data_IF_439318898199
#
_entry.id   IF_439318898199
#
_cell.length_a   1.000
_cell.length_b   1.000
_cell.length_c   1.000
_cell.angle_alpha   90.00
_cell.angle_beta   90.00
_cell.angle_gamma   90.00
#
_symmetry.space_group_name_H-M   'P 1'
#
loop_
_entity.id
_entity.type
_entity.pdbx_description
1 polymer ?
#
# COMPACT_ATOMS: atom_id res chain seq x y z
N UNK A 1 18.45 2.93 28.66
CA UNK A 1 18.20 4.36 28.24
C UNK A 1 18.86 5.29 27.40
N UNK A 2 20.06 5.83 28.61
CA UNK A 2 20.83 6.73 28.12
C UNK A 2 21.36 6.63 26.51
N UNK A 3 22.06 5.15 26.37
CA UNK A 3 22.59 4.67 24.88
C UNK A 3 21.47 4.66 24.04
N UNK A 4 20.37 4.25 24.27
CA UNK A 4 19.11 4.47 23.11
C UNK A 4 19.25 5.79 22.72
N UNK A 5 18.80 6.63 23.95
CA UNK A 5 18.22 8.20 23.55
C UNK A 5 19.66 9.29 22.87
N UNK A 6 20.83 8.59 22.99
CA UNK A 6 21.99 9.42 22.10
C UNK A 6 22.32 8.55 21.01
N UNK A 7 21.44 7.16 20.91
CA UNK A 7 22.20 6.73 19.23
C UNK A 7 20.75 7.49 18.38
N UNK A 8 19.27 8.01 18.84
CA UNK A 8 18.11 8.18 18.50
C UNK A 8 18.19 9.62 18.57
N UNK A 9 19.16 10.60 18.74
CA UNK A 9 19.12 11.66 19.12
C UNK A 9 20.19 12.00 18.08
N UNK A 10 21.58 11.30 18.01
CA UNK A 10 23.17 11.86 17.09
C UNK A 10 22.69 11.40 15.89
N UNK A 11 21.60 10.36 15.71
CA UNK A 11 22.05 9.23 14.23
C UNK A 11 20.49 9.66 13.64
N UNK A 12 19.48 9.16 14.30
CA UNK A 12 17.79 9.46 13.53
C UNK A 12 17.44 10.48 13.24
N UNK A 13 17.60 11.71 14.57
CA UNK A 13 17.32 12.58 14.46
C UNK A 13 17.95 13.56 13.61
N UNK A 14 19.34 13.25 13.25
CA UNK A 14 20.43 13.98 12.35
C UNK A 14 19.80 13.67 10.84
N UNK A 15 19.91 12.35 10.81
CA UNK A 15 19.52 11.98 9.11
C UNK A 15 18.02 12.40 8.98
N UNK A 16 16.96 12.70 9.71
CA UNK A 16 15.44 13.27 9.84
C UNK A 16 15.48 14.48 9.69
N UNK A 17 16.35 15.16 9.90
CA UNK A 17 16.83 16.35 9.17
C UNK A 17 17.13 16.69 8.55
N UNK A 18 18.44 15.92 7.44
CA UNK A 18 18.61 15.66 6.23
C UNK A 18 17.73 15.84 4.86
N UNK A 19 16.84 14.65 5.31
CA UNK A 19 16.25 14.65 4.49
C UNK A 19 15.12 15.02 4.10
N UNK A 20 14.79 15.80 5.30
CA UNK A 20 13.58 16.97 5.23
C UNK A 20 14.16 18.19 4.03
N UNK A 21 15.53 18.46 4.30
CA UNK A 21 15.78 19.46 4.07
C UNK A 21 16.31 19.35 2.59
N UNK A 22 15.86 18.01 1.78
CA UNK A 22 16.28 17.66 0.37
C UNK A 22 15.03 17.73 -0.27
N UNK A 23 15.03 18.53 -1.40
CA UNK A 23 13.70 19.62 -2.50
C UNK A 23 12.89 17.81 -2.99
N UNK A 24 13.84 16.61 -3.38
CA UNK A 24 12.87 15.43 -3.66
C UNK A 24 12.23 14.76 -2.82
N UNK A 25 12.85 14.68 -1.31
CA UNK A 25 12.30 13.99 -0.18
C UNK A 25 10.65 14.70 -0.19
N UNK A 26 10.89 16.49 0.30
CA UNK A 26 9.89 17.46 0.60
C UNK A 26 8.93 16.73 -0.81
N UNK A 27 9.23 16.72 -1.88
CA UNK A 27 8.36 16.47 -3.27
C UNK A 27 7.56 15.31 -3.13
N UNK A 28 8.31 14.34 -2.49
CA UNK A 28 7.15 12.99 -2.15
C UNK A 28 6.41 13.19 -0.95
N UNK A 29 6.85 13.52 -0.15
CA UNK A 29 6.13 13.36 1.16
C UNK A 29 4.88 14.66 1.13
N UNK A 30 5.02 15.78 0.59
CA UNK A 30 3.72 16.41 -0.15
C UNK A 30 3.03 15.94 -1.12
N UNK A 31 3.54 15.21 -1.50
CA UNK A 31 2.59 14.56 -3.10
C UNK A 31 1.56 13.91 -2.01
N UNK A 32 2.34 13.05 -0.82
CA UNK A 32 1.14 11.96 -0.04
C UNK A 32 0.47 12.66 0.75
N UNK A 33 0.40 13.46 1.18
CA UNK A 33 -0.10 14.52 1.93
C UNK A 33 -1.24 15.06 0.97
N UNK A 34 -0.59 15.63 0.15
CA UNK A 34 -2.06 16.52 -0.99
C UNK A 34 -2.56 15.24 -1.72
N UNK A 35 -2.50 13.98 -1.08
CA UNK A 35 -3.59 12.58 -1.95
C UNK A 35 -4.21 12.19 -0.62
N UNK A 36 -4.00 12.28 0.38
CA UNK A 36 -4.45 11.91 1.81
C UNK A 36 -5.72 11.89 1.95
N UNK A 37 -6.64 13.38 1.61
CA UNK A 37 -8.00 13.46 1.66
C UNK A 37 -9.02 12.14 -0.14
N UNK A 38 -8.02 12.16 -0.71
CA UNK A 38 -8.74 11.06 -1.97
C UNK A 38 -8.54 9.74 -1.25
N UNK A 39 -7.19 9.56 -0.35
CA UNK A 39 -7.28 8.21 -0.13
C UNK A 39 -8.10 8.03 0.92
N UNK A 40 -8.21 8.96 2.37
CA UNK A 40 -9.18 8.87 3.40
C UNK A 40 -10.55 8.46 2.68
N UNK A 41 -11.13 9.33 1.54
CA UNK A 41 -12.42 9.16 1.17
C UNK A 41 -12.69 8.18 0.82
N UNK A 42 -11.98 7.59 -0.14
CA UNK A 42 -12.05 6.30 -0.78
C UNK A 42 -11.92 4.84 0.05
N UNK A 43 -11.18 4.80 0.85
CA UNK A 43 -10.85 4.28 1.80
C UNK A 43 -12.33 4.08 3.02
N UNK A 44 -12.81 5.15 3.45
CA UNK A 44 -13.55 5.06 4.22
C UNK A 44 -14.72 4.44 3.35
N UNK A 45 -15.44 4.56 1.81
CA UNK A 45 -16.73 4.17 1.40
C UNK A 45 -16.20 2.91 1.08
N UNK A 46 -14.52 2.51 0.49
CA UNK A 46 -14.62 0.66 0.58
C UNK A 46 -15.33 -0.05 1.67
N UNK A 47 -14.81 0.61 3.33
CA UNK A 47 -14.92 0.22 4.13
C UNK A 47 -15.89 0.18 4.79
N UNK A 48 -17.37 1.27 4.56
CA UNK A 48 -18.86 1.03 4.54
C UNK A 48 -19.45 0.09 3.60
N UNK A 49 -18.77 0.24 2.42
CA UNK A 49 -19.12 -0.60 1.38
C UNK A 49 -19.11 -2.18 2.17
N UNK A 50 -17.77 -2.77 2.54
CA UNK A 50 -17.76 -4.31 2.94
C UNK A 50 -18.36 -3.66 4.15
N UNK A 51 -18.33 -3.73 5.28
CA UNK A 51 -19.61 -4.01 6.68
C UNK A 51 -20.69 -3.88 6.10
N UNK A 52 -21.13 -2.85 5.56
CA UNK A 52 -23.06 -2.60 5.30
C UNK A 52 -23.34 -3.28 3.99
N UNK A 53 -23.00 -3.43 3.09
CA UNK A 53 -23.38 -3.49 1.54
C UNK A 53 -22.90 -5.15 1.14
N UNK A 54 -21.78 -5.53 1.52
CA UNK A 54 -21.12 -6.57 1.21
C UNK A 54 -21.49 -8.26 1.38
N UNK A 55 -22.61 -8.95 0.25
CA UNK A 55 -23.50 -9.61 0.60
C UNK A 55 -22.97 -10.80 1.73
N UNK A 56 -21.54 -10.95 1.73
CA UNK A 56 -20.68 -11.49 2.55
C UNK A 56 -20.21 -10.98 3.56
N UNK A 57 -20.37 -10.05 4.24
CA UNK A 57 -20.13 -9.02 4.98
C UNK A 57 -20.77 -9.19 6.28
N UNK A 58 -20.45 -8.59 7.25
CA UNK A 58 -20.60 -8.79 8.73
C UNK A 58 -22.12 -8.74 9.08
N UNK A 59 -22.62 -7.67 8.02
CA UNK A 59 -24.36 -7.05 8.25
C UNK A 59 -25.17 -7.65 7.61
N UNK A 60 -24.74 -8.20 6.27
CA UNK A 60 -25.14 -8.95 4.89
C UNK A 60 -25.38 -10.43 5.01
N UNK A 61 -23.63 -11.20 5.64
CA UNK A 61 -23.79 -12.21 5.29
C UNK A 61 -24.34 -12.88 6.08
N UNK A 62 -24.34 -14.49 6.28
CA UNK A 62 -24.92 -15.80 6.72
C UNK A 62 -24.32 -15.78 8.29
N UNK A 63 -23.05 -15.63 8.48
CA UNK A 63 -22.43 -15.79 9.41
C UNK A 63 -22.57 -14.57 10.22
N UNK A 64 -23.29 -13.00 9.97
CA UNK A 64 -23.37 -11.75 10.56
C UNK A 64 -24.75 -12.01 11.02
N UNK A 65 -25.39 -10.14 10.96
CA UNK A 65 -26.84 -10.03 10.78
C UNK A 65 -27.40 -10.64 9.86
N UNK A 66 -26.91 -11.31 9.16
CA UNK A 66 -27.77 -11.30 7.71
C UNK A 66 -29.27 -10.46 7.48
N UNK A 67 -28.56 -9.74 7.23
CA UNK A 67 -29.70 -9.25 6.62
C UNK A 67 -30.12 -9.55 5.30
N UNK A 68 -28.91 -9.79 4.83
CA UNK A 68 -29.37 -9.84 3.54
C UNK A 68 -30.43 -10.94 2.67
N UNK A 69 -30.16 -12.06 4.05
CA UNK A 69 -31.48 -12.62 3.59
C UNK A 69 -33.09 -12.52 4.05
N UNK A 70 -33.02 -11.75 5.08
CA UNK A 70 -34.08 -11.09 5.37
C UNK A 70 -34.50 -9.62 3.77
N UNK A 71 -33.28 -9.06 3.53
CA UNK A 71 -33.68 -8.13 2.19
C UNK A 71 -34.48 -9.00 0.91
N UNK A 72 -33.98 -10.52 0.34
CA UNK A 72 -34.42 -11.03 -0.51
C UNK A 72 -35.47 -12.23 0.32
N UNK A 73 -36.16 -11.88 0.72
CA UNK A 73 -37.28 -13.03 1.52
C UNK A 73 -37.12 -13.85 2.05
N UNK A 74 -35.75 -14.17 2.62
CA UNK A 74 -35.23 -15.73 3.49
C UNK A 74 -34.56 -16.25 2.30
N UNK A 75 -33.81 -15.79 1.28
CA UNK A 75 -33.20 -17.12 0.55
C UNK A 75 -31.66 -17.48 1.20
N UNK A 76 -31.11 -18.32 1.44
CA UNK A 76 -30.00 -18.73 1.64
C UNK A 76 -29.17 -19.47 0.98
N UNK A 77 -27.75 -19.39 1.14
CA UNK A 77 -26.88 -20.72 0.36
C UNK A 77 -26.86 -19.99 -1.02
N UNK A 78 -26.69 -20.80 -2.25
CA UNK A 78 -26.77 -20.70 -3.70
C UNK A 78 -28.01 -20.12 -4.23
N UNK A 79 -29.29 -20.11 -3.47
CA UNK A 79 -30.51 -19.08 -3.90
C UNK A 79 -29.94 -17.52 -3.58
N UNK A 80 -29.41 -17.76 -2.48
CA UNK A 80 -29.06 -16.30 -1.96
C UNK A 80 -28.12 -15.54 -3.06
N UNK A 81 -27.24 -16.50 -3.26
CA UNK A 81 -26.02 -16.40 -4.44
C UNK A 81 -26.32 -15.68 -5.55
N UNK A 82 -26.96 -16.63 -6.56
CA UNK A 82 -28.30 -16.05 -7.68
C UNK A 82 -28.91 -14.97 -7.14
N UNK A 83 -29.15 -14.30 -6.40
CA UNK A 83 -30.58 -13.54 -6.81
C UNK A 83 -30.08 -12.00 -6.96
N UNK A 84 -30.86 -11.63 -7.78
CA UNK A 84 -30.82 -10.12 -8.30
C UNK A 84 -30.19 -8.98 -7.30
N UNK A 85 -30.43 -9.23 -6.15
CA UNK A 85 -29.64 -8.41 -4.95
C UNK A 85 -28.62 -8.33 -4.83
N UNK A 86 -27.59 -9.71 -4.91
CA UNK A 86 -26.56 -9.91 -4.56
C UNK A 86 -25.59 -9.81 -5.93
N UNK A 87 -26.29 -9.98 -7.16
CA UNK A 87 -25.68 -9.83 -8.63
C UNK A 87 -25.57 -7.47 -8.70
N UNK A 88 -26.84 -7.05 -8.24
CA UNK A 88 -26.82 -5.29 -8.14
C UNK A 88 -25.45 -4.54 -7.20
N UNK A 89 -25.54 -5.85 -5.99
CA UNK A 89 -24.20 -5.48 -4.99
C UNK A 89 -23.42 -5.49 -5.79
N UNK A 90 -22.95 -6.46 -6.37
CA UNK A 90 -21.64 -6.71 -7.06
C UNK A 90 -21.46 -6.36 -8.11
N UNK A 91 -21.79 -5.75 -8.44
CA UNK A 91 -21.79 -4.51 -9.68
C UNK A 91 -21.67 -3.34 -9.31
N UNK A 92 -22.13 -2.80 -8.23
CA UNK A 92 -21.46 -1.39 -7.93
C UNK A 92 -20.23 -1.89 -6.74
N UNK A 93 -20.02 -2.97 -6.34
CA UNK A 93 -18.93 -3.32 -5.75
C UNK A 93 -17.43 -3.37 -6.61
N UNK A 94 -18.01 -3.52 -7.78
CA UNK A 94 -17.18 -3.78 -9.08
C UNK A 94 -16.78 -2.02 -9.21
N UNK A 95 -17.86 -1.39 -9.72
CA UNK A 95 -17.45 0.40 -9.92
C UNK A 95 -16.94 1.06 -8.61
N UNK A 96 -17.42 0.62 -7.77
CA UNK A 96 -16.45 1.18 -6.43
C UNK A 96 -14.69 1.13 -6.72
N UNK A 97 -14.38 -0.68 -6.79
CA UNK A 97 -13.08 -1.06 -6.99
C UNK A 97 -12.68 -0.40 -8.21
N UNK A 98 -13.46 -0.11 -9.58
CA UNK A 98 -12.65 0.61 -10.28
C UNK A 98 -12.27 2.39 -9.95
N UNK A 99 -13.18 2.74 -9.10
CA UNK A 99 -12.50 4.24 -8.54
C UNK A 99 -10.97 3.78 -7.81
N UNK A 100 -11.17 3.01 -7.04
CA UNK A 100 -9.57 2.45 -6.92
C UNK A 100 -8.24 2.26 -7.46
N UNK A 101 -8.62 1.85 -8.75
CA UNK A 101 -7.98 1.74 -9.73
C UNK A 101 -7.26 2.96 -10.75
N UNK A 102 -8.20 3.84 -10.08
CA UNK A 102 -7.90 5.48 -11.21
C UNK A 102 -6.68 5.93 -10.07
N UNK A 103 -6.64 5.58 -8.91
CA UNK A 103 -5.67 5.68 -7.97
C UNK A 103 -4.17 5.93 -8.03
N UNK A 104 -3.28 5.32 -8.76
CA UNK A 104 -2.28 5.31 -9.28
C UNK A 104 -1.69 6.33 -10.56
N UNK A 105 -3.08 6.36 -11.26
CA UNK A 105 -3.32 7.41 -11.92
C UNK A 105 -2.80 8.77 -11.50
N UNK A 106 -3.63 8.82 -10.40
CA UNK A 106 -3.88 10.47 -9.77
C UNK A 106 -2.43 10.71 -8.79
N UNK A 107 -2.30 9.98 -8.44
CA UNK A 107 -0.76 9.36 -7.79
C UNK A 107 0.36 10.39 -8.85
N UNK A 108 0.76 9.70 -9.70
CA UNK A 108 2.10 9.76 -10.60
C UNK A 108 1.55 11.51 -11.31
N UNK A 109 0.40 11.78 -11.44
CA UNK A 109 0.57 13.15 -11.65
C UNK A 109 0.42 14.03 -10.55
N UNK A 110 0.41 13.65 -9.24
CA UNK A 110 0.73 14.94 -8.65
C UNK A 110 2.05 14.49 -8.35
N UNK A 111 2.66 13.23 -8.42
CA UNK A 111 4.13 12.99 -7.95
C UNK A 111 4.72 13.89 -9.05
N UNK A 112 4.38 13.78 -10.45
CA UNK A 112 4.38 14.93 -11.31
C UNK A 112 4.47 16.44 -11.52
N UNK A 113 3.64 16.88 -10.82
CA UNK A 113 3.91 17.73 -10.64
C UNK A 113 4.95 18.98 -9.73
N UNK A 114 4.89 17.68 -8.96
CA UNK A 114 6.04 18.24 -7.86
C UNK A 114 7.77 18.17 -8.30
N UNK A 115 7.46 16.83 -8.62
CA UNK A 115 9.12 16.91 -9.73
C UNK A 115 9.21 17.49 -10.67
N UNK A 116 8.06 18.43 -11.21
CA UNK A 116 8.45 19.16 -12.46
C UNK A 116 8.38 20.71 -11.54
N UNK A 117 8.31 20.78 -10.42
CA UNK A 117 8.58 21.65 -9.66
C UNK A 117 10.42 22.18 -9.41
N UNK A 118 11.05 20.79 -9.21
CA UNK A 118 11.81 20.23 -8.70
C UNK A 118 13.02 20.81 -9.83
N UNK A 119 12.78 19.86 -10.90
CA UNK A 119 13.05 20.25 -12.34
C UNK A 119 13.13 21.55 -12.83
N UNK A 120 12.21 22.56 -12.43
CA UNK A 120 12.01 23.67 -12.89
C UNK A 120 11.72 23.74 -14.52
N UNK A 121 10.59 22.63 -14.62
CA UNK A 121 10.49 22.71 -16.01
C UNK A 121 8.70 22.54 -15.81
N UNK A 122 7.89 22.75 -16.72
CA UNK A 122 6.26 23.20 -17.41
C UNK A 122 5.60 21.99 -16.11
N UNK A 123 4.66 22.64 -15.31
CA UNK A 123 4.02 21.49 -14.27
C UNK A 123 2.99 20.61 -15.22
N UNK A 124 2.41 21.10 -16.11
CA UNK A 124 0.93 20.46 -16.88
C UNK A 124 1.47 19.63 -17.95
N UNK A 125 2.27 19.92 -18.73
CA UNK A 125 3.11 19.16 -19.75
C UNK A 125 4.00 17.68 -18.78
N UNK A 126 4.55 17.84 -17.87
CA UNK A 126 5.19 17.13 -16.82
C UNK A 126 4.30 15.84 -16.71
N UNK A 127 2.69 16.29 -16.19
CA UNK A 127 1.92 15.59 -15.73
C UNK A 127 0.86 15.16 -16.58
N UNK A 128 0.78 15.23 -18.26
CA UNK A 128 0.18 15.09 -19.12
C UNK A 128 1.14 13.69 -19.64
N UNK A 129 2.64 13.85 -19.88
CA UNK A 129 3.45 13.18 -20.21
C UNK A 129 3.55 12.26 -19.19
N UNK A 130 3.54 12.23 -18.30
CA UNK A 130 4.04 11.14 -16.72
C UNK A 130 2.72 10.48 -16.83
N UNK A 131 1.21 10.77 -17.31
CA UNK A 131 -0.03 10.44 -17.15
C UNK A 131 0.05 9.31 -18.72
N UNK A 132 -0.06 9.92 -20.01
CA UNK A 132 0.80 8.77 -21.01
C UNK A 132 1.53 7.75 -21.08
N UNK A 133 2.79 8.06 -20.09
CA UNK A 133 3.71 7.18 -20.23
C UNK A 133 2.87 6.19 -19.31
N UNK A 134 2.49 6.23 -18.19
CA UNK A 134 2.00 5.68 -17.33
C UNK A 134 1.06 4.29 -17.71
N UNK A 135 -0.20 5.48 -18.85
CA UNK A 135 -1.12 4.16 -19.60
C UNK A 135 -0.27 3.60 -20.94
N UNK A 136 0.62 3.86 -21.20
CA UNK A 136 1.94 3.02 -22.22
C UNK A 136 2.11 1.72 -21.44
N UNK A 137 2.59 2.24 -20.26
CA UNK A 137 2.86 1.21 -19.32
C UNK A 137 2.55 -0.41 -19.00
N UNK A 138 0.71 0.21 -18.75
CA UNK A 138 -0.03 -0.39 -18.48
C UNK A 138 -0.68 -1.41 -19.52
N UNK A 139 -0.67 -1.00 -20.80
CA UNK A 139 -1.21 -1.24 -21.97
C UNK A 139 -0.67 -2.42 -22.61
N UNK A 140 0.31 -2.97 -21.90
CA UNK A 140 1.13 -4.12 -22.50
C UNK A 140 0.96 -5.34 -21.30
N UNK A 141 0.49 -5.00 -20.17
CA UNK A 141 0.81 -5.83 -19.18
C UNK A 141 -0.22 -6.49 -19.53
N UNK A 142 -1.47 -6.23 -19.84
CA UNK A 142 -2.47 -7.54 -20.09
C UNK A 142 -2.79 -7.90 -21.86
N UNK A 143 -1.81 -7.66 -22.89
CA UNK A 143 -2.11 -8.41 -23.76
C UNK A 143 -0.35 -9.17 -24.05
N UNK A 144 -0.61 -10.32 -24.52
CA UNK A 144 0.42 -11.18 -24.66
C UNK A 144 1.32 -10.14 -25.74
N UNK A 145 2.83 -9.93 -25.97
CA UNK A 145 3.99 -9.77 -27.06
C UNK A 145 3.04 -10.25 -28.48
N UNK A 146 3.28 -11.50 -28.13
CA UNK A 146 2.77 -11.95 -29.06
C UNK A 146 1.55 -11.64 -30.28
N UNK A 147 0.39 -11.05 -29.45
CA UNK A 147 -1.00 -10.28 -29.90
C UNK A 147 -0.54 -9.20 -30.56
N UNK A 148 0.84 -8.52 -29.64
CA UNK A 148 0.46 -7.33 -29.85
C UNK A 148 1.99 -6.99 -31.25
N UNK A 149 2.77 -7.92 -31.38
CA UNK A 149 2.98 -8.13 -32.80
C UNK A 149 2.68 -8.65 -34.16
N UNK A 150 1.56 -9.29 -33.66
CA UNK A 150 0.84 -9.44 -34.45
C UNK A 150 -0.44 -8.98 -35.25
N UNK A 151 -0.57 -7.79 -34.70
CA UNK A 151 -1.65 -6.83 -34.71
C UNK A 151 -2.94 -7.14 -34.27
N UNK A 152 -3.77 -7.86 -33.52
CA UNK A 152 -4.54 -8.77 -33.16
C UNK A 152 -4.75 -8.21 -32.21
N UNK A 153 -4.23 -7.70 -31.04
CA UNK A 153 -4.12 -6.82 -29.88
C UNK A 153 -4.76 -5.39 -30.30
N UNK A 154 -4.85 -4.53 -31.57
CA UNK A 154 -5.61 -3.66 -31.78
C UNK A 154 -6.82 -3.23 -31.77
N UNK A 155 -7.70 -4.50 -31.95
CA UNK A 155 -9.10 -4.27 -32.35
C UNK A 155 -9.92 -3.89 -31.10
N UNK A 156 -9.62 -3.91 -30.11
CA UNK A 156 -10.36 -3.52 -28.73
C UNK A 156 -10.01 -2.19 -28.28
N UNK A 157 -10.59 -0.91 -28.04
CA UNK A 157 -10.63 0.48 -27.45
C UNK A 157 -9.55 0.44 -26.45
N UNK A 158 -8.80 1.28 -25.93
CA UNK A 158 -8.30 1.71 -24.61
C UNK A 158 -8.99 0.43 -23.53
N UNK A 159 -8.39 -0.49 -23.08
CA UNK A 159 -9.45 -0.77 -22.28
C UNK A 159 -8.93 0.06 -20.83
N UNK A 160 -9.84 0.20 -20.45
CA UNK A 160 -10.16 0.61 -19.07
C UNK A 160 -9.43 0.14 -18.18
N UNK A 161 -8.47 -0.49 -18.04
CA UNK A 161 -7.92 -1.66 -17.50
C UNK A 161 -7.51 -1.01 -16.09
N UNK A 162 -8.17 -1.69 -15.26
CA UNK A 162 -8.22 -1.34 -13.64
C UNK A 162 -6.58 -1.38 -13.68
N UNK A 163 -5.81 -0.36 -13.25
CA UNK A 163 -4.26 -0.25 -13.08
C UNK A 163 -3.73 -0.80 -12.12
N UNK A 164 -3.21 -2.18 -11.65
CA UNK A 164 -3.15 -2.86 -10.36
C UNK A 164 -2.60 -2.00 -8.97
N UNK A 165 -3.98 -2.51 -8.10
CA UNK A 165 -3.62 -2.10 -7.09
C UNK A 165 -1.79 -2.16 -6.67
N UNK A 166 -1.30 -3.31 -7.29
CA UNK A 166 0.34 -2.99 -7.68
C UNK A 166 1.27 -1.60 -7.93
N UNK A 167 0.04 -1.13 -8.66
CA UNK A 167 0.64 0.29 -9.47
C UNK A 167 1.00 1.16 -8.51
N UNK A 168 0.98 1.48 -7.36
CA UNK A 168 1.48 2.46 -6.68
C UNK A 168 3.30 2.63 -6.58
N UNK A 169 4.17 1.52 -6.91
CA UNK A 169 5.41 1.80 -7.02
C UNK A 169 5.62 1.96 -8.52
N UNK A 170 4.70 2.01 -9.69
CA UNK A 170 4.88 2.53 -11.22
C UNK A 170 4.26 3.97 -10.91
N UNK A 171 3.26 4.37 -9.99
CA UNK A 171 2.92 5.74 -9.80
C UNK A 171 3.99 6.94 -9.48
N UNK A 172 5.02 6.24 -8.36
CA UNK A 172 6.32 6.99 -8.01
C UNK A 172 6.74 7.15 -8.95
N UNK A 173 7.64 5.86 -9.53
CA UNK A 173 8.80 5.48 -10.77
C UNK A 173 8.46 6.02 -12.18
N UNK A 174 7.73 6.10 -12.59
CA UNK A 174 6.87 6.99 -14.23
C UNK A 174 7.39 8.40 -13.88
N UNK A 175 6.74 8.96 -13.23
CA UNK A 175 6.68 10.57 -13.08
C UNK A 175 8.61 10.70 -12.59
N UNK A 176 9.03 10.02 -11.99
CA UNK A 176 10.31 10.68 -11.14
C UNK A 176 11.58 10.12 -12.75
N UNK A 177 11.15 9.20 -13.72
CA UNK A 177 11.63 9.34 -14.54
C UNK A 177 11.11 10.02 -16.23
N UNK A 178 10.03 10.29 -16.13
CA UNK A 178 9.23 10.97 -17.47
C UNK A 178 10.04 12.48 -17.05
N UNK A 179 9.81 13.16 -15.98
CA UNK A 179 10.39 14.19 -15.18
C UNK A 179 11.84 14.45 -15.40
N UNK A 180 12.51 13.61 -15.63
CA UNK A 180 13.92 13.62 -15.53
C UNK A 180 14.56 13.44 -17.22
N UNK A 181 13.60 12.77 -17.79
CA UNK A 181 14.15 12.63 -19.49
C UNK A 181 13.60 14.12 -19.44
N UNK A 182 12.37 14.66 -19.75
CA UNK A 182 12.05 15.80 -20.20
C UNK A 182 13.02 16.96 -19.52
N UNK A 183 13.28 16.71 -18.52
CA UNK A 183 14.63 17.80 -17.89
C UNK A 183 15.81 17.84 -18.74
N UNK A 184 15.94 16.37 -18.89
CA UNK A 184 17.66 16.19 -19.21
C UNK A 184 17.45 17.08 -21.05
N UNK A 185 16.24 16.13 -21.65
CA UNK A 185 16.79 16.49 -22.94
C UNK A 185 15.97 17.86 -23.37
N UNK A 186 15.57 18.83 -22.30
CA UNK A 186 15.31 20.07 -22.01
C UNK A 186 16.80 21.04 -22.22
N UNK A 187 17.46 20.39 -21.21
CA UNK A 187 18.98 20.72 -21.15
C UNK A 187 20.23 20.80 -22.28
N UNK A 188 20.12 19.83 -23.14
CA UNK A 188 20.71 19.11 -24.00
C UNK A 188 20.54 20.10 -25.62
N UNK A 189 21.87 21.21 -25.77
CA UNK A 189 21.42 22.50 -26.80
C UNK A 189 20.94 21.07 -28.02
N UNK A 190 22.11 19.81 -28.14
CA UNK A 190 21.75 19.02 -29.17
C UNK A 190 20.83 18.52 -29.35
N UNK A 191 19.98 18.61 -28.34
CA UNK A 191 18.62 17.83 -28.79
C UNK A 191 17.27 18.75 -28.92
N UNK A 192 17.17 20.04 -29.04
CA UNK A 192 16.82 20.97 -29.25
C UNK A 192 16.03 21.25 -30.30
N UNK A 193 14.94 21.24 -31.08
CA UNK A 193 14.41 21.55 -32.22
C UNK A 193 14.44 23.19 -32.32
N UNK A 194 15.50 23.33 -33.23
CA UNK A 194 15.64 24.52 -34.04
C UNK A 194 14.37 25.96 -33.67
N UNK A 195 14.63 27.17 -33.09
CA UNK A 195 13.00 27.75 -32.90
C UNK A 195 12.98 28.07 -33.99
N UNK A 196 11.80 27.65 -34.93
CA UNK A 196 11.66 28.32 -36.16
C UNK A 196 10.73 29.62 -35.97
N UNK A 197 11.82 30.45 -36.31
CA UNK A 197 11.56 31.98 -36.49
C UNK A 197 10.12 32.27 -36.87
N UNK A 198 9.40 31.79 -37.81
CA UNK A 198 8.67 31.71 -38.33
C UNK A 198 6.76 31.65 -37.70
N UNK A 199 7.44 30.66 -36.36
CA UNK A 199 6.44 30.87 -35.61
C UNK A 199 6.01 31.71 -34.23
N UNK A 200 4.59 32.09 -33.79
CA UNK A 200 4.79 32.72 -32.73
C UNK A 200 5.48 31.81 -31.39
N UNK A 201 6.04 32.99 -30.83
CA UNK A 201 6.84 32.43 -29.54
C UNK A 201 6.23 31.14 -28.75
N UNK A 202 5.29 31.39 -28.34
CA UNK A 202 4.57 30.08 -27.68
C UNK A 202 4.12 28.99 -28.38
N UNK A 203 4.21 28.93 -29.31
CA UNK A 203 3.94 27.43 -30.58
C UNK A 203 5.11 27.10 -30.63
N UNK A 204 6.29 27.85 -31.04
CA UNK A 204 7.76 27.60 -30.80
C UNK A 204 8.09 26.68 -29.88
N UNK A 205 7.74 27.20 -28.50
CA UNK A 205 8.09 26.65 -27.13
C UNK A 205 7.89 25.28 -27.09
N UNK A 206 6.24 25.17 -27.34
CA UNK A 206 5.48 23.43 -27.85
C UNK A 206 6.52 22.84 -28.64
N UNK A 207 6.27 23.50 -29.52
CA UNK A 207 6.86 22.54 -30.36
C UNK A 207 8.19 21.39 -30.51
N UNK A 208 9.12 22.68 -29.27
CA UNK A 208 10.44 21.88 -28.79
C UNK A 208 10.02 20.85 -27.45
N UNK A 209 9.12 20.97 -27.28
CA UNK A 209 8.63 19.86 -26.01
C UNK A 209 8.07 18.41 -26.78
N UNK A 210 7.97 18.37 -27.78
CA UNK A 210 7.29 17.46 -28.93
C UNK A 210 8.54 16.24 -29.13
N UNK A 211 9.85 16.65 -29.14
CA UNK A 211 10.66 15.75 -28.94
C UNK A 211 11.02 15.09 -27.79
N UNK A 212 11.25 15.63 -26.18
CA UNK A 212 11.24 15.06 -25.28
C UNK A 212 10.10 14.28 -24.99
N UNK A 213 8.95 14.40 -25.00
CA UNK A 213 7.73 13.81 -24.68
C UNK A 213 7.42 12.60 -25.35
N UNK A 214 7.51 12.62 -27.02
CA UNK A 214 7.81 11.15 -27.75
C UNK A 214 8.83 10.55 -27.29
N UNK A 215 9.88 10.68 -26.92
CA UNK A 215 11.28 10.15 -26.11
C UNK A 215 11.28 9.50 -25.12
N UNK A 216 10.27 10.07 -23.95
CA UNK A 216 9.66 9.82 -23.19
C UNK A 216 8.26 8.89 -23.06
N UNK A 217 7.55 8.77 -24.11
CA UNK A 217 6.40 7.83 -24.19
C UNK A 217 7.09 6.27 -24.94
N UNK A 218 7.98 6.66 -26.26
CA UNK A 218 8.62 5.57 -26.79
C UNK A 218 9.30 5.15 -26.00
N UNK A 219 10.08 5.26 -24.95
CA UNK A 219 11.16 4.03 -23.44
C UNK A 219 10.17 4.02 -23.07
N UNK A 220 9.05 4.31 -22.49
CA UNK A 220 8.13 3.38 -21.50
C UNK A 220 7.19 2.34 -23.00
N UNK A 221 6.86 2.31 -23.80
CA UNK A 221 6.63 1.98 -24.60
C UNK A 221 7.11 0.47 -25.03
N UNK A 222 8.98 0.86 -25.00
CA UNK A 222 9.81 -0.30 -25.47
C UNK A 222 9.96 -0.77 -23.87
N UNK A 223 9.78 -0.23 -23.06
CA UNK A 223 10.29 -0.78 -21.51
C UNK A 223 8.80 -2.05 -21.70
N UNK A 224 7.55 -1.12 -21.85
CA UNK A 224 6.85 -2.41 -21.32
C UNK A 224 6.21 -3.72 -22.84
N UNK A 225 6.56 -3.66 -23.89
CA UNK A 225 7.53 -4.09 -24.74
C UNK A 225 8.69 -5.47 -24.16
N UNK A 226 9.39 -4.49 -23.57
CA UNK A 226 10.76 -5.55 -23.68
C UNK A 226 10.21 -6.49 -21.83
N UNK A 227 9.48 -5.49 -21.27
CA UNK A 227 8.92 -6.69 -20.15
C UNK A 227 8.19 -8.01 -20.26
N UNK A 228 6.61 -7.70 -21.38
CA UNK A 228 6.14 -8.33 -22.08
C UNK A 228 7.13 -9.71 -22.83
N UNK A 229 7.97 -9.38 -23.34
CA UNK A 229 9.33 -10.28 -24.06
C UNK A 229 9.88 -10.93 -23.02
N UNK A 230 9.68 -10.54 -22.15
CA UNK A 230 10.91 -10.73 -20.95
C UNK A 230 9.82 -12.15 -19.99
N UNK A 231 8.61 -11.72 -20.08
CA UNK A 231 7.68 -12.47 -19.02
C UNK A 231 7.45 -13.60 -19.55
N UNK A 232 6.98 -13.30 -21.21
CA UNK A 232 6.91 -14.92 -22.07
C UNK A 232 7.86 -15.67 -22.50
N UNK A 233 9.29 -15.27 -22.31
CA UNK A 233 10.91 -16.16 -22.70
C UNK A 233 11.40 -16.44 -21.73
N UNK A 234 11.48 -15.84 -20.30
CA UNK A 234 12.54 -16.44 -19.98
C UNK A 234 11.66 -16.06 -17.70
N UNK A 235 10.84 -15.44 -17.92
CA UNK A 235 10.26 -15.57 -16.32
C UNK A 235 9.04 -15.85 -16.59
N UNK A 236 8.38 -16.82 -15.70
CA UNK A 236 7.09 -17.19 -14.95
C UNK A 236 6.78 -15.97 -14.17
N UNK A 237 5.67 -15.96 -14.08
CA UNK A 237 5.53 -14.61 -13.42
C UNK A 237 5.90 -15.40 -11.96
N UNK A 238 5.99 -13.80 -11.32
CA UNK A 238 6.45 -14.24 -9.83
C UNK A 238 5.53 -14.83 -9.08
N UNK A 239 4.33 -15.09 -9.13
CA UNK A 239 3.13 -15.97 -8.70
C UNK A 239 3.90 -17.17 -9.47
N UNK A 240 4.05 -17.67 -10.29
CA UNK A 240 4.56 -19.07 -10.93
C UNK A 240 6.02 -19.44 -10.26
N UNK A 241 6.72 -18.11 -10.08
CA UNK A 241 7.84 -18.69 -10.01
C UNK A 241 7.91 -19.10 -8.05
N UNK A 242 7.20 -18.41 -7.55
CA UNK A 242 6.29 -18.25 -5.97
C UNK A 242 5.83 -19.57 -5.95
N UNK A 243 4.93 -20.01 -6.70
CA UNK A 243 4.16 -21.43 -6.60
C UNK A 243 5.04 -22.64 -6.85
N UNK A 244 6.13 -22.39 -7.80
CA UNK A 244 6.92 -23.71 -8.20
C UNK A 244 8.03 -23.57 -6.64
N UNK A 245 8.41 -22.37 -6.34
CA UNK A 245 9.37 -22.59 -5.16
C UNK A 245 8.52 -23.41 -4.03
N UNK A 246 7.33 -23.09 -3.76
CA UNK A 246 6.44 -23.47 -3.23
C UNK A 246 5.92 -25.02 -3.15
N UNK A 247 5.66 -25.51 -3.88
CA UNK A 247 4.79 -26.50 -4.43
C UNK A 247 6.29 -27.50 -3.84
N UNK A 248 7.48 -27.46 -4.25
CA UNK A 248 8.69 -28.04 -3.81
C UNK A 248 8.88 -28.81 -2.50
N UNK A 249 8.27 -27.29 -1.50
CA UNK A 249 8.29 -27.96 0.02
C UNK A 249 7.65 -26.54 0.98
N UNK A 250 6.25 -26.31 0.57
CA UNK A 250 5.36 -25.36 0.80
C UNK A 250 5.37 -24.95 2.42
N UNK A 251 5.59 -26.47 3.30
CA UNK A 251 5.12 -26.49 4.73
C UNK A 251 6.80 -26.02 5.37
N UNK A 252 7.78 -26.77 4.88
CA UNK A 252 8.91 -26.13 5.56
C UNK A 252 10.03 -24.67 5.02
N UNK A 253 9.57 -23.98 4.19
CA UNK A 253 9.83 -22.98 3.88
C UNK A 253 8.76 -22.05 4.46
N UNK A 254 7.66 -22.08 4.24
CA UNK A 254 6.91 -20.82 5.05
C UNK A 254 6.75 -21.43 6.49
N UNK A 255 6.88 -22.13 7.34
CA UNK A 255 6.47 -22.12 8.76
C UNK A 255 8.05 -22.19 9.05
N UNK A 256 9.05 -21.65 8.31
CA UNK A 256 10.24 -21.38 9.27
C UNK A 256 10.26 -19.59 9.80
N UNK A 257 10.42 -19.65 11.00
CA UNK A 257 10.50 -18.45 11.69
C UNK A 257 11.17 -17.36 10.46
N UNK A 258 12.27 -17.37 10.22
CA UNK A 258 12.85 -16.51 9.54
C UNK A 258 12.49 -16.05 8.24
N UNK A 259 11.89 -16.73 7.53
CA UNK A 259 10.91 -16.63 6.32
C UNK A 259 9.56 -15.85 6.90
N UNK A 260 9.06 -16.47 7.86
CA UNK A 260 7.89 -15.43 8.29
C UNK A 260 8.27 -13.92 8.90
N UNK A 261 9.26 -14.12 9.58
CA UNK A 261 9.87 -12.45 10.01
C UNK A 261 10.15 -11.63 8.76
N UNK A 262 10.74 -12.37 7.52
CA UNK A 262 11.01 -12.14 6.47
C UNK A 262 10.27 -11.24 5.98
N UNK A 263 9.16 -12.00 5.67
CA UNK A 263 7.26 -11.63 5.11
C UNK A 263 7.20 -10.42 5.74
N UNK A 264 6.65 -10.72 7.07
CA UNK A 264 6.54 -9.48 7.96
C UNK A 264 7.32 -8.00 7.61
N UNK A 265 8.87 -8.10 7.79
CA UNK A 265 9.46 -7.00 7.37
C UNK A 265 9.15 -6.90 5.81
N UNK A 266 8.90 -7.33 5.03
CA UNK A 266 8.72 -6.99 3.53
C UNK A 266 7.19 -6.39 3.40
N UNK A 267 6.38 -6.78 4.19
CA UNK A 267 4.93 -6.24 4.15
C UNK A 267 4.73 -4.88 4.86
N UNK A 268 5.86 -4.55 5.93
CA UNK A 268 5.59 -3.34 6.20
C UNK A 268 7.10 -2.19 5.96
N UNK A 269 7.84 -2.71 5.52
CA UNK A 269 8.92 -1.43 4.63
C UNK A 269 8.46 -0.82 3.41
N UNK A 270 7.71 -1.46 2.83
CA UNK A 270 6.64 0.06 1.64
C UNK A 270 5.94 0.49 2.47
N UNK A 271 5.44 0.37 3.56
CA UNK A 271 4.68 1.34 4.22
C UNK A 271 5.49 2.55 4.47
N UNK A 272 6.34 1.98 5.08
CA UNK A 272 7.36 3.53 5.18
C UNK A 272 7.61 4.54 4.46
N UNK A 273 7.40 4.13 3.03
CA UNK A 273 7.00 5.27 1.97
C UNK A 273 5.71 5.16 1.04
N UNK A 274 4.80 5.15 2.28
CA UNK A 274 3.47 5.18 1.57
C UNK A 274 3.01 4.11 0.76
N UNK A 275 3.66 2.70 0.85
CA UNK A 275 3.11 1.84 0.04
C UNK A 275 2.45 1.06 0.60
N UNK A 276 1.24 0.38 -0.02
CA UNK A 276 0.46 -0.71 0.66
C UNK A 276 1.49 -1.92 1.05
N UNK A 277 2.15 -2.76 2.31
CA UNK A 277 3.09 -3.46 1.95
C UNK A 277 2.39 -4.66 1.65
N UNK A 278 1.65 -4.88 2.47
CA UNK A 278 0.71 -6.36 2.78
C UNK A 278 -0.15 -6.38 0.75
N UNK A 279 -0.70 -5.87 0.19
CA UNK A 279 -0.96 -5.83 -1.23
C UNK A 279 0.31 -6.42 -1.93
N UNK A 280 1.41 -5.62 -1.74
CA UNK A 280 2.97 -6.19 -2.78
C UNK A 280 3.27 -7.14 -2.03
N UNK A 281 2.98 -7.53 -0.93
CA UNK A 281 3.20 -9.39 -0.37
C UNK A 281 2.02 -10.33 -0.64
N UNK A 282 0.83 -10.06 -1.15
CA UNK A 282 -0.32 -10.83 -1.33
C UNK A 282 0.36 -12.46 -2.33
N UNK A 283 0.96 -11.79 -3.46
CA UNK A 283 1.53 -13.06 -4.12
C UNK A 283 2.25 -14.07 -2.79
N UNK A 284 2.82 -13.79 -2.58
CA UNK A 284 3.73 -14.78 -1.24
C UNK A 284 2.40 -15.19 -0.07
N UNK A 285 1.67 -14.21 0.21
CA UNK A 285 0.61 -14.79 1.31
C UNK A 285 0.02 -15.77 0.38
N UNK A 286 -0.86 -15.41 -1.16
CA UNK A 286 -1.83 -16.38 -1.18
C UNK A 286 -0.95 -17.82 -1.62
N UNK A 287 0.17 -18.03 -2.32
CA UNK A 287 0.98 -19.37 -2.04
C UNK A 287 0.93 -19.72 -1.52
N UNK A 288 1.85 -18.88 0.13
CA UNK A 288 2.34 -19.86 1.40
C UNK A 288 1.51 -19.38 2.18
N UNK A 289 0.39 -18.97 2.72
CA UNK A 289 -0.15 -18.62 4.13
C UNK A 289 -1.41 -18.54 3.75
N UNK A 290 -2.27 -18.65 2.77
CA UNK A 290 -3.80 -18.95 2.58
C UNK A 290 -3.42 -20.09 2.47
N UNK A 291 -2.74 -21.15 1.82
CA UNK A 291 -3.14 -22.62 2.12
C UNK A 291 -3.09 -22.71 3.29
N UNK A 292 -1.92 -23.17 4.21
CA UNK A 292 -1.78 -23.14 5.20
C UNK A 292 -2.90 -22.67 6.10
N UNK A 293 -3.70 -21.63 5.90
CA UNK A 293 -5.15 -21.35 6.37
C UNK A 293 -6.13 -22.37 6.57
N UNK A 294 -6.14 -22.90 5.14
CA UNK A 294 -7.29 -23.51 4.81
C UNK A 294 -7.07 -24.87 5.32
N UNK A 295 -6.22 -25.21 6.09
CA UNK A 295 -5.07 -26.52 6.54
C UNK A 295 -5.59 -26.36 7.82
N UNK A 296 -5.15 -25.08 8.39
CA UNK A 296 -5.56 -25.61 10.16
C UNK A 296 -7.32 -25.74 10.17
N UNK A 297 -8.37 -25.33 8.99
CA UNK A 297 -9.67 -25.04 9.33
C UNK A 297 -9.76 -25.98 8.75
N UNK A 298 -9.73 -27.00 7.96
CA UNK A 298 -10.18 -28.47 7.94
C UNK A 298 -9.62 -29.11 8.80
N UNK A 299 -8.62 -28.81 9.52
CA UNK A 299 -7.73 -29.87 10.98
C UNK A 299 -7.33 -30.60 10.09
N UNK A 300 -6.67 -30.95 8.81
CA UNK A 300 -5.58 -31.78 8.52
C UNK A 300 -3.88 -31.36 8.90
N UNK A 301 -3.46 -30.04 9.82
CA UNK A 301 -2.54 -29.92 9.99
C UNK A 301 -2.56 -28.54 10.89
N UNK A 302 -1.55 -28.32 11.69
CA UNK A 302 -1.64 -26.96 12.43
C UNK A 302 -0.52 -26.32 12.08
N UNK A 303 -0.62 -25.69 11.08
CA UNK A 303 0.01 -24.36 10.98
C UNK A 303 0.35 -23.14 11.61
N UNK A 304 1.68 -23.17 12.11
CA UNK A 304 1.32 -21.37 12.92
C UNK A 304 1.39 -20.17 12.17
N UNK A 305 2.36 -20.46 11.11
CA UNK A 305 2.34 -19.08 10.26
C UNK A 305 0.96 -19.58 9.16
N UNK A 306 0.42 -18.65 9.51
CA UNK A 306 -1.31 -18.93 8.41
C UNK A 306 -1.55 -17.16 8.20
N UNK A 307 -2.49 -16.79 7.04
CA UNK A 307 -2.99 -15.36 6.55
C UNK A 307 -3.51 -14.55 8.00
N UNK A 308 -4.01 -15.69 8.79
CA UNK A 308 -4.67 -15.00 9.88
C UNK A 308 -4.17 -14.76 11.07
N UNK A 309 -2.67 -15.14 11.36
CA UNK A 309 -1.73 -15.13 11.92
C UNK A 309 -1.33 -13.57 12.12
N UNK A 310 -0.56 -13.33 10.59
CA UNK A 310 -0.31 -11.62 9.87
C UNK A 310 -1.46 -10.91 10.18
N UNK A 311 -2.53 -11.14 10.32
CA UNK A 311 -3.55 -10.34 10.29
C UNK A 311 -4.24 -9.52 11.73
N UNK A 312 -3.79 -10.75 12.26
CA UNK A 312 -3.89 -10.72 14.19
C UNK A 312 -3.01 -9.76 14.46
N UNK A 313 -1.64 -9.10 13.76
CA UNK A 313 -0.12 -8.97 14.12
C UNK A 313 -0.39 -7.24 13.93
N UNK A 314 -1.61 -6.66 13.09
CA UNK A 314 -2.17 -5.37 12.80
C UNK A 314 -1.96 -4.53 14.11
N UNK A 315 -2.35 -4.84 14.94
CA UNK A 315 -2.95 -4.39 16.38
C UNK A 315 -1.47 -3.54 16.79
N UNK A 316 -0.35 -3.57 16.16
CA UNK A 316 1.34 -2.97 16.33
C UNK A 316 0.58 -1.30 15.80
N UNK A 317 -0.17 -0.93 14.84
CA UNK A 317 -0.24 0.26 14.51
C UNK A 317 -1.53 0.47 15.18
N UNK A 318 -2.39 0.34 15.93
CA UNK A 318 -2.72 0.75 17.16
C UNK A 318 -1.92 1.20 18.12
N UNK A 319 -1.05 0.47 18.63
CA UNK A 319 -0.52 0.89 19.58
C UNK A 319 0.30 1.62 19.05
N UNK A 320 1.15 2.25 18.19
CA UNK A 320 1.41 3.10 17.71
C UNK A 320 0.51 4.38 18.47
N UNK A 321 -0.51 4.52 17.65
CA UNK A 321 -1.56 5.70 18.14
C UNK A 321 -2.09 5.94 19.76
N UNK A 322 -2.13 4.70 20.48
CA UNK A 322 -1.87 4.76 22.14
C UNK A 322 -0.51 5.30 22.74
N UNK A 323 0.35 4.95 21.92
CA UNK A 323 1.75 5.27 22.15
C UNK A 323 1.90 6.90 22.44
N UNK A 324 1.58 7.25 20.79
CA UNK A 324 1.51 8.85 20.39
C UNK A 324 0.66 9.62 21.48
N UNK A 325 -0.66 9.05 21.66
CA UNK A 325 -1.98 9.99 22.89
C UNK A 325 -1.43 10.06 23.81
N UNK A 326 -0.43 8.61 24.37
CA UNK A 326 -0.23 8.79 25.73
C UNK A 326 1.00 9.50 26.35
N UNK A 327 2.54 9.77 25.13
CA UNK A 327 3.87 9.85 25.36
C UNK A 327 4.18 11.26 24.15
N UNK A 328 3.50 12.00 23.04
CA UNK A 328 3.48 12.45 22.64
C UNK A 328 2.74 14.20 22.85
N UNK A 329 3.86 15.19 22.74
CA UNK A 329 3.80 16.64 23.32
C UNK A 329 3.24 17.17 21.49
N UNK A 330 3.50 16.63 20.84
CA UNK A 330 2.92 17.43 19.58
C UNK A 330 1.16 17.37 19.89
N UNK A 331 0.64 18.23 19.79
CA UNK A 331 -0.83 18.65 20.03
C UNK A 331 -1.71 17.86 18.43
N UNK A 332 -1.36 18.26 17.65
CA UNK A 332 -2.05 18.06 16.19
C UNK A 332 -1.23 15.99 15.86
N UNK A 333 -0.30 15.54 16.23
CA UNK A 333 -0.02 14.55 16.48
C UNK A 333 -1.60 13.28 17.11
N UNK A 334 -1.34 13.87 18.47
CA UNK A 334 -2.16 13.42 19.37
C UNK A 334 -4.03 13.43 19.29
N UNK A 335 -4.01 14.51 17.99
CA UNK A 335 -5.62 14.48 17.58
C UNK A 335 -5.80 13.48 16.37
N UNK A 336 -5.27 13.76 15.37
CA UNK A 336 -4.88 12.13 14.40
C UNK A 336 -5.06 11.62 15.26
N UNK A 337 -4.66 10.84 16.27
CA UNK A 337 -4.19 9.94 16.76
C UNK A 337 -6.34 8.98 17.36
N UNK A 338 -6.10 10.54 17.77
CA UNK A 338 -7.33 10.18 18.90
C UNK A 338 -8.80 10.34 17.24
N UNK A 339 -8.73 10.84 16.53
CA UNK A 339 -9.38 11.06 15.25
C UNK A 339 -9.26 9.48 14.74
N UNK A 340 -7.90 9.11 14.53
CA UNK A 340 -7.66 7.69 13.81
C UNK A 340 -8.24 6.46 14.82
N UNK A 341 -8.07 6.79 15.95
CA UNK A 341 -8.43 5.32 16.79
C UNK A 341 -9.51 4.56 16.49
N UNK A 342 -10.92 5.28 16.34
CA UNK A 342 -12.41 4.34 15.96
C UNK A 342 -11.98 3.62 14.77
N UNK A 343 -11.38 4.04 13.62
CA UNK A 343 -11.04 3.06 12.62
C UNK A 343 -9.77 2.10 12.78
N UNK A 344 -8.64 2.33 13.74
CA UNK A 344 -7.71 1.13 13.87
C UNK A 344 -8.50 0.01 14.74
N UNK A 345 -9.69 0.44 15.08
CA UNK A 345 -10.49 -0.77 15.78
C UNK A 345 -11.28 -1.89 14.55
N UNK A 346 -11.23 -1.21 13.50
CA UNK A 346 -11.77 -1.57 12.10
C UNK A 346 -10.71 -1.99 10.92
N UNK A 347 -9.60 -2.15 11.72
CA UNK A 347 -8.38 -2.35 10.95
C UNK A 347 -7.83 -1.47 9.34
N UNK A 348 -8.69 -0.26 9.70
CA UNK A 348 -7.99 0.78 9.30
C UNK A 348 -7.19 2.06 9.72
N UNK A 349 -5.75 1.44 9.19
CA UNK A 349 -4.81 2.41 9.45
C UNK A 349 -4.29 3.61 8.74
N UNK A 350 -4.98 3.62 7.66
CA UNK A 350 -4.08 4.57 6.77
C UNK A 350 -3.94 6.39 7.28
N UNK A 351 -5.65 6.82 8.02
CA UNK A 351 -5.98 7.98 8.44
C UNK A 351 -4.47 8.39 9.54
N UNK A 352 -4.26 6.90 10.24
CA UNK A 352 -2.97 7.19 11.42
C UNK A 352 -1.58 7.48 10.70
N UNK A 353 -1.23 6.63 9.35
CA UNK A 353 0.20 6.60 8.66
C UNK A 353 0.33 7.99 8.00
N UNK A 354 -0.79 8.32 7.16
CA UNK A 354 -0.65 9.49 6.42
C UNK A 354 -1.32 11.17 7.15
N UNK A 355 -1.58 11.11 8.10
CA UNK A 355 -2.12 12.18 8.82
C UNK A 355 -1.29 12.33 9.98
N UNK A 356 -0.58 11.39 10.19
CA UNK A 356 0.82 11.68 11.63
C UNK A 356 2.03 11.59 10.45
N UNK A 357 3.23 11.99 10.64
CA UNK A 357 4.37 12.02 10.03
C UNK A 357 4.94 10.10 10.64
N UNK A 358 4.63 9.63 10.31
CA UNK A 358 5.09 8.21 9.62
C UNK A 358 5.91 7.97 8.94
N UNK A 359 5.03 7.94 7.72
CA UNK A 359 5.36 8.12 6.47
C UNK A 359 6.80 8.29 5.84
N UNK A 360 7.63 8.24 5.80
CA UNK A 360 9.05 8.92 5.27
C UNK A 360 9.47 9.81 6.54
N UNK A 361 9.08 9.22 7.77
CA UNK A 361 10.09 9.98 8.90
C UNK A 361 11.42 8.58 9.57
N UNK A 362 12.43 8.90 9.41
CA UNK A 362 13.64 8.61 9.99
C UNK A 362 13.09 7.88 11.21
N UNK A 363 12.94 8.55 12.06
CA UNK A 363 12.87 7.69 13.76
C UNK A 363 11.68 6.65 13.99
N UNK A 364 10.07 6.77 13.26
CA UNK A 364 9.17 5.77 13.10
C UNK A 364 9.82 4.41 12.58
N UNK A 365 10.77 4.58 11.98
CA UNK A 365 11.27 3.27 10.19
C UNK A 365 11.64 2.63 11.02
N UNK A 366 12.44 2.65 12.12
CA UNK A 366 13.15 1.59 12.85
C UNK A 366 12.27 0.77 13.99
N UNK A 367 11.57 1.27 14.52
CA UNK A 367 10.62 0.56 15.21
C UNK A 367 8.83 -0.03 14.58
N UNK A 368 8.76 0.46 13.51
CA UNK A 368 7.50 0.50 12.34
C UNK A 368 7.88 -0.59 11.78
N UNK A 369 9.51 -1.44 11.51
CA UNK A 369 9.74 -2.39 11.44
C UNK A 369 9.76 -3.65 12.11
N UNK A 370 10.46 -2.99 12.94
CA UNK A 370 10.94 -4.23 14.44
C UNK A 370 9.87 -4.79 15.21
N UNK A 371 8.87 -3.67 15.30
CA UNK A 371 7.77 -4.02 16.30
C UNK A 371 6.46 -5.39 15.84
N UNK A 372 6.25 -5.27 14.77
CA UNK A 372 5.72 -6.69 13.91
C UNK A 372 6.16 -7.76 14.13
N UNK A 373 7.41 -7.72 13.49
CA UNK A 373 8.80 -9.07 13.95
C UNK A 373 8.64 -9.00 15.24
N UNK A 374 8.67 -8.42 16.30
CA UNK A 374 8.53 -9.07 17.54
C UNK A 374 7.08 -9.63 17.89
N UNK A 375 6.26 -8.88 17.39
CA UNK A 375 4.71 -10.10 17.54
C UNK A 375 5.22 -10.88 16.58
N UNK A 376 5.45 -11.36 15.73
CA UNK A 376 5.79 -12.61 14.94
C UNK A 376 6.24 -13.95 15.68
N UNK A 377 7.66 -12.86 16.07
CA UNK A 377 8.95 -14.09 17.51
C UNK A 377 7.47 -14.20 18.74
N UNK A 378 7.19 -13.01 19.50
CA UNK A 378 6.14 -13.76 20.33
C UNK A 378 5.03 -14.88 20.01
N UNK A 379 4.25 -14.49 19.09
CA UNK A 379 3.22 -15.68 18.79
C UNK A 379 3.99 -16.65 18.13
N UNK A 380 4.73 -16.74 17.54
CA UNK A 380 5.45 -18.10 17.26
C UNK A 380 5.87 -18.75 18.89
N UNK A 381 6.68 -18.47 19.61
CA UNK A 381 6.82 -19.04 21.00
C UNK A 381 5.59 -18.92 21.46
N UNK A 382 4.42 -18.05 21.70
CA UNK A 382 3.40 -18.82 22.59
C UNK A 382 2.63 -19.60 21.55
N UNK A 383 2.57 -20.26 20.64
CA UNK A 383 2.25 -20.82 20.06
C UNK A 383 2.19 -22.36 19.68
N UNK A 384 4.28 -22.14 19.59
CA UNK A 384 4.65 -23.23 19.93
C UNK A 384 5.15 -23.99 21.30
N UNK A 385 4.86 -23.00 22.33
CA UNK A 385 4.54 -23.94 23.88
C UNK A 385 3.14 -24.28 23.66
N UNK A 386 2.33 -24.10 23.26
CA UNK A 386 0.92 -24.33 23.59
C UNK A 386 0.09 -23.69 23.98
N UNK A 387 0.68 -22.53 24.29
CA UNK A 387 -0.60 -21.68 25.20
C UNK A 387 -1.50 -20.91 24.53
N UNK A 388 -1.25 -21.03 23.23
CA UNK A 388 -2.40 -20.90 22.29
C UNK A 388 -2.79 -21.29 21.02
N UNK A 389 -3.53 -21.57 20.97
CA UNK A 389 -3.60 -22.47 19.47
C UNK A 389 -3.53 -21.97 18.53
N UNK A 390 -3.43 -22.37 17.25
CA UNK A 390 -3.18 -21.84 15.99
C UNK A 390 -4.16 -20.81 15.56
N UNK A 391 -4.22 -20.24 14.48
CA UNK A 391 -5.13 -19.36 13.92
C UNK A 391 -5.59 -20.23 12.69
N UNK A 392 -7.12 -20.81 13.04
CA UNK A 392 -8.05 -21.57 12.26
C UNK A 392 -8.70 -21.34 11.59
N UNK A 393 -9.73 -19.86 12.00
CA UNK A 393 -10.36 -19.21 11.40
C UNK A 393 -10.55 -17.86 10.42
N UNK A 394 -11.05 -17.60 9.04
CA UNK A 394 -10.90 -16.77 9.05
C UNK A 394 -11.76 -15.91 9.44
N UNK A 395 -11.29 -14.08 9.98
CA UNK A 395 -12.19 -13.59 9.95
C UNK A 395 -12.35 -12.34 9.48
N UNK A 396 -13.61 -11.38 9.15
CA UNK A 396 -13.56 -10.53 8.56
C UNK A 396 -12.77 -9.59 9.10
N UNK A 397 -12.18 -8.66 8.12
CA UNK A 397 -11.52 -6.72 8.21
C UNK A 397 -12.52 -6.34 8.78
N UNK A 398 -12.20 -5.87 10.12
CA UNK A 398 -12.82 -4.84 10.92
C UNK A 398 -13.52 -5.55 12.41
N UNK A 399 -12.28 -6.31 12.88
CA UNK A 399 -12.77 -7.28 13.85
C UNK A 399 -11.77 -6.73 15.33
N UNK A 400 -12.37 -6.09 16.25
CA UNK A 400 -11.58 -5.22 16.89
C UNK A 400 -10.21 -6.15 17.80
N UNK A 401 -9.02 -5.60 17.75
CA UNK A 401 -8.45 -6.19 18.73
C UNK A 401 -9.02 -6.85 19.89
N UNK A 402 -8.14 -8.36 20.35
CA UNK A 402 -9.13 -9.01 21.33
C UNK A 402 -9.67 -9.85 20.49
N UNK A 403 -11.01 -9.30 20.07
CA UNK A 403 -12.04 -10.65 19.69
C UNK A 403 -11.45 -11.17 18.39
N UNK A 404 -10.97 -9.90 17.46
CA UNK A 404 -10.14 -10.74 16.33
C UNK A 404 -9.43 -12.01 16.57
N UNK A 405 -8.47 -12.20 17.66
CA UNK A 405 -7.31 -13.00 18.15
C UNK A 405 -8.03 -14.35 19.11
N UNK A 406 -9.58 -13.84 19.49
CA UNK A 406 -10.14 -14.82 19.55
C UNK A 406 -11.36 -15.68 19.23
N UNK A 407 -11.75 -14.94 18.17
CA UNK A 407 -12.00 -15.43 17.17
C UNK A 407 -11.80 -16.64 16.05
N UNK A 408 -10.48 -15.64 15.70
CA UNK A 408 -9.59 -16.62 14.84
C UNK A 408 -8.64 -18.06 15.40
N UNK A 409 -8.88 -18.52 16.43
CA UNK A 409 -8.33 -19.36 17.50
C UNK A 409 -9.03 -20.24 17.92
N UNK A 410 -10.50 -19.54 17.65
CA UNK A 410 -11.82 -20.64 18.92
C UNK A 410 -11.02 -20.25 20.28
N UNK A 411 -10.22 -19.29 20.52
CA UNK A 411 -9.83 -19.65 22.26
C UNK A 411 -9.34 -18.31 22.74
N UNK A 412 -10.10 -17.67 23.86
CA UNK A 412 -9.83 -16.60 25.09
C UNK A 412 -8.09 -16.67 24.81
N UNK A 413 -7.50 -17.21 24.35
CA UNK A 413 -5.90 -17.10 24.80
C UNK A 413 -5.75 -16.57 23.32
N UNK A 414 -5.86 -16.40 22.13
CA UNK A 414 -5.60 -15.89 20.99
C UNK A 414 -6.17 -14.57 21.27
N UNK A 415 -6.97 -14.02 21.96
CA UNK A 415 -7.26 -12.57 22.13
C UNK A 415 -6.39 -12.29 23.13
N UNK A 416 -5.86 -12.88 24.28
CA UNK A 416 -4.89 -12.39 25.01
C UNK A 416 -3.81 -12.34 24.81
N UNK A 417 -3.01 -12.85 23.48
CA UNK A 417 -2.29 -12.73 22.80
C UNK A 417 -1.82 -11.12 22.25
N UNK A 418 -3.43 -11.14 21.67
CA UNK A 418 -3.34 -9.54 21.11
C UNK A 418 -2.85 -8.64 21.87
N UNK A 419 -3.69 -9.25 22.75
CA UNK A 419 -3.29 -7.90 24.08
C UNK A 419 -2.01 -7.68 24.59
N UNK A 420 -1.04 -8.80 24.83
CA UNK A 420 -0.05 -8.58 25.18
C UNK A 420 0.65 -8.05 23.81
N UNK A 421 0.60 -8.52 22.78
CA UNK A 421 1.34 -7.92 21.47
C UNK A 421 1.10 -6.02 21.69
N UNK A 422 -0.27 -5.98 21.89
CA UNK A 422 -0.70 -4.34 22.07
C UNK A 422 -0.02 -3.63 23.13
N UNK A 423 0.06 -4.08 24.71
CA UNK A 423 0.57 -3.60 25.78
C UNK A 423 2.18 -3.25 25.15
N UNK A 424 3.19 -4.78 24.96
CA UNK A 424 4.45 -4.51 24.61
C UNK A 424 4.66 -3.60 23.54
N UNK A 425 3.95 -3.74 22.50
CA UNK A 425 4.14 -2.61 20.69
C UNK A 425 3.88 -0.98 21.68
N UNK A 426 2.87 -0.79 22.51
CA UNK A 426 3.14 0.28 22.92
C UNK A 426 4.43 0.51 23.83
N UNK A 427 5.17 0.17 24.49
CA UNK A 427 6.51 -0.08 25.43
C UNK A 427 7.42 0.19 24.54
N UNK A 428 7.23 -0.58 23.17
CA UNK A 428 8.44 -0.34 21.96
C UNK A 428 8.33 1.04 21.27
N UNK A 429 6.85 1.27 21.21
CA UNK A 429 6.96 2.58 20.46
C UNK A 429 7.18 4.25 21.88
N UNK A 430 7.06 3.43 22.51
CA UNK A 430 7.14 4.63 23.68
C UNK A 430 8.63 5.55 23.15
N UNK A 431 9.71 5.01 23.49
CA UNK A 431 11.06 5.87 23.42
C UNK A 431 11.10 6.38 22.06
N UNK A 432 10.84 6.04 20.82
CA UNK A 432 10.83 7.06 19.32
C UNK A 432 10.04 7.73 19.36
N UNK A 433 8.63 7.91 20.46
CA UNK A 433 7.56 8.76 19.94
C UNK A 433 7.83 9.87 20.92
N UNK A 434 8.95 9.33 22.09
CA UNK A 434 9.34 10.94 23.34
C UNK A 434 10.43 11.06 22.43
N UNK A 435 11.73 10.74 21.57
CA UNK A 435 12.68 11.33 21.15
C UNK A 435 11.89 12.15 19.66
N UNK A 436 11.09 11.91 19.18
CA UNK A 436 10.09 12.66 18.53
C UNK A 436 9.33 14.32 18.33
N UNK A 437 9.63 13.92 20.11
CA UNK A 437 8.91 15.33 21.16
C UNK A 437 9.97 16.28 20.86
N UNK A 438 11.34 16.38 20.28
CA UNK A 438 12.35 17.10 20.27
C UNK A 438 12.37 17.77 18.54
N UNK A 439 11.72 17.06 17.90
CA UNK A 439 11.34 17.69 16.59
C UNK A 439 10.91 18.68 16.04
N UNK A 440 11.00 19.76 15.70
CA UNK A 440 10.47 20.86 15.31
C UNK A 440 8.82 20.56 13.95
N UNK A 441 7.95 20.26 14.88
CA UNK A 441 6.57 20.09 13.64
C UNK A 441 6.57 21.27 12.42
N UNK A 442 7.27 22.60 12.98
CA UNK A 442 7.08 23.37 11.77
C UNK A 442 8.36 23.37 10.82
N UNK A 443 9.12 22.85 10.84
CA UNK A 443 10.27 22.60 10.28
C UNK A 443 9.91 20.98 9.13
N UNK A 444 8.41 20.17 9.49
CA UNK A 444 8.12 18.72 9.25
C UNK A 444 7.23 19.16 8.15
N UNK A 445 6.12 20.19 8.38
CA UNK A 445 4.92 20.49 7.93
C UNK A 445 5.89 21.33 6.32
N UNK A 446 5.74 20.86 5.05
CA UNK A 446 5.24 21.60 3.91
C UNK A 446 5.66 23.23 3.56
N UNK A 447 6.21 24.18 3.75
CA UNK A 447 5.54 25.11 3.80
C UNK A 447 4.84 25.25 2.39
N UNK A 448 3.24 25.52 2.63
CA UNK A 448 2.85 26.10 1.37
C UNK A 448 3.42 26.99 0.71
N UNK A 449 3.53 27.03 -0.59
CA UNK A 449 4.28 28.28 -1.47
C UNK A 449 3.12 29.76 -1.06
N UNK A 450 3.84 30.08 -0.64
CA UNK A 450 2.32 31.53 -0.78
C UNK A 450 2.59 32.43 -1.77
N UNK A 451 3.04 31.87 -2.67
CA UNK A 451 3.18 32.63 -4.26
C UNK A 451 1.55 31.55 -4.59
N UNK A 452 0.53 32.39 -4.81
CA UNK A 452 -0.73 32.66 -5.71
C UNK A 452 -1.35 33.88 -5.48
#
# INVERSE_FOLDING_TARGET
>A
MEFLEKLLKQHLLAMTLRLYRNPWFQAIRYTIFTMMPFLLTISLAGILFWIFLDPWGPVMGERGLNLGAWMTGGLYGEAYRQSAFVERISSLQAALSMGFSFMPLLMAMAFADRFAAVWQIDRKIAMFTTLASLVMLYTMENHSATAILEGTAAQGGIPLIPVPQQGVAAAVLTPLISTTILAGTMRLPRLRIPRWKAFPRKLSHYLTLAFPILLSLFLFDALSIGYALLRESYLPSVGDLLEYLFQASPASISQNLGFAMAFQFCSWAPWWIGIHGQRAMSAVNDVAYVPAQASNQLGDSEYIFCSSFFDAGLVHVMALAIAVIVFSRHRDWRDVSKFSFPLLCINMYDPLLFGMPVVLNPVFLLPFLLVPMANVLIGWVAISWGIVPVFKYVIPLGMPPFLGGMLSTGSVMGGMLQLVWLIMDIFLYAPFVIVSNMTDVNALIPKEDEDE
#
